data_IF_722429334052
#
_entry.id   IF_722429334052
#
_cell.length_a   1.000
_cell.length_b   1.000
_cell.length_c   1.000
_cell.angle_alpha   90.00
_cell.angle_beta   90.00
_cell.angle_gamma   90.00
#
_symmetry.space_group_name_H-M   'P 1'
#
loop_
_entity.id
_entity.type
_entity.pdbx_description
1 polymer ?
#
# COMPACT_ATOMS: atom_id res chain seq x y z
N UNK A 1 104.66 -131.72 -80.94
CA UNK A 1 103.98 -130.73 -80.84
C UNK A 1 102.52 -131.39 -81.42
N UNK A 2 102.04 -132.75 -81.98
CA UNK A 2 101.22 -133.13 -82.57
C UNK A 2 100.77 -133.85 -81.17
N UNK A 3 101.36 -134.47 -80.23
CA UNK A 3 100.88 -135.53 -78.77
C UNK A 3 100.36 -134.25 -78.13
N UNK A 4 100.97 -133.10 -77.74
CA UNK A 4 100.45 -132.11 -76.81
C UNK A 4 98.83 -131.60 -77.24
N UNK A 5 98.70 -131.57 -78.90
CA UNK A 5 97.35 -130.90 -79.12
C UNK A 5 96.50 -132.40 -78.61
N UNK A 6 96.90 -133.54 -78.87
CA UNK A 6 96.01 -134.31 -79.30
C UNK A 6 95.32 -134.80 -77.58
N UNK A 7 96.13 -134.57 -76.34
CA UNK A 7 95.49 -134.65 -75.27
C UNK A 7 95.43 -133.35 -74.57
N UNK A 8 94.82 -132.00 -75.54
CA UNK A 8 94.27 -131.32 -75.17
C UNK A 8 93.25 -131.01 -75.69
N UNK A 9 92.95 -131.88 -76.64
CA UNK A 9 91.40 -132.14 -77.23
C UNK A 9 90.75 -133.24 -76.68
N UNK A 10 91.87 -134.27 -76.10
CA UNK A 10 91.15 -135.34 -75.67
C UNK A 10 90.14 -134.69 -74.11
N UNK A 11 91.38 -134.22 -73.54
CA UNK A 11 90.99 -133.58 -72.42
C UNK A 11 89.81 -132.64 -72.42
N UNK A 12 90.16 -131.83 -73.59
CA UNK A 12 88.16 -131.06 -73.78
C UNK A 12 87.28 -131.41 -74.32
N UNK A 13 87.40 -132.91 -74.79
CA UNK A 13 86.13 -133.39 -75.32
C UNK A 13 85.76 -134.18 -73.70
N UNK A 14 87.11 -134.42 -72.72
CA UNK A 14 86.37 -135.47 -71.22
C UNK A 14 85.78 -134.41 -70.29
N UNK A 15 86.46 -132.71 -70.13
CA UNK A 15 85.93 -131.44 -69.95
C UNK A 15 84.30 -131.40 -70.50
N UNK A 16 83.87 -131.40 -71.91
CA UNK A 16 82.77 -131.26 -72.18
C UNK A 16 81.70 -132.13 -72.20
N UNK A 17 82.79 -133.54 -71.74
CA UNK A 17 81.70 -134.40 -71.73
C UNK A 17 80.93 -134.41 -70.35
N UNK A 18 82.03 -134.43 -68.95
CA UNK A 18 81.80 -134.06 -67.93
C UNK A 18 80.71 -132.78 -67.68
N UNK A 19 80.97 -131.59 -68.03
CA UNK A 19 79.63 -130.45 -68.43
C UNK A 19 78.51 -131.03 -69.00
N UNK A 20 78.54 -131.36 -69.67
CA UNK A 20 77.29 -132.43 -70.63
C UNK A 20 76.37 -133.06 -69.32
N UNK A 21 77.64 -133.75 -68.52
CA UNK A 21 76.66 -134.48 -67.58
C UNK A 21 76.40 -133.71 -65.89
N UNK A 22 76.66 -132.81 -65.88
CA UNK A 22 76.43 -131.89 -64.72
C UNK A 22 75.26 -130.67 -65.13
N UNK A 23 75.29 -130.57 -66.64
CA UNK A 23 74.48 -129.48 -67.37
C UNK A 23 73.23 -129.37 -66.36
N UNK A 24 72.18 -130.67 -66.95
CA UNK A 24 71.09 -131.19 -66.48
C UNK A 24 70.77 -131.27 -65.20
N UNK A 25 72.12 -131.32 -64.21
CA UNK A 25 71.36 -131.16 -62.47
C UNK A 25 71.71 -129.69 -62.08
N UNK A 26 72.28 -128.44 -62.88
CA UNK A 26 72.27 -127.44 -62.87
C UNK A 26 71.14 -126.58 -62.76
N UNK A 27 70.71 -126.96 -64.28
CA UNK A 27 69.29 -126.81 -64.74
C UNK A 27 67.73 -127.33 -64.27
N UNK A 28 67.83 -128.32 -63.62
CA UNK A 28 66.82 -128.89 -62.53
C UNK A 28 66.97 -128.05 -61.22
N UNK A 29 67.76 -127.45 -60.83
CA UNK A 29 68.18 -127.12 -59.71
C UNK A 29 67.66 -125.28 -59.84
N UNK A 30 68.01 -124.68 -60.91
CA UNK A 30 67.28 -123.52 -61.16
C UNK A 30 66.12 -122.89 -61.53
N UNK A 31 65.60 -124.43 -62.43
CA UNK A 31 63.39 -124.26 -62.54
C UNK A 31 63.12 -124.74 -60.94
N UNK A 32 63.90 -125.38 -59.82
CA UNK A 32 63.02 -125.88 -58.51
C UNK A 32 63.34 -124.56 -57.93
N UNK A 33 64.45 -123.46 -58.05
CA UNK A 33 64.58 -122.11 -57.14
C UNK A 33 63.79 -120.92 -57.93
N UNK A 34 63.27 -121.44 -58.90
CA UNK A 34 62.52 -120.27 -59.63
C UNK A 34 61.01 -120.92 -59.66
N UNK A 35 60.87 -121.89 -59.98
CA UNK A 35 59.04 -122.33 -59.47
C UNK A 35 58.61 -122.02 -58.12
N UNK A 36 59.78 -122.42 -56.70
CA UNK A 36 59.67 -121.88 -55.51
C UNK A 36 59.31 -120.70 -54.91
N UNK A 37 60.02 -120.00 -55.80
CA UNK A 37 60.38 -118.14 -55.40
C UNK A 37 59.24 -117.86 -56.19
N UNK A 38 57.99 -118.25 -57.22
CA UNK A 38 57.07 -118.20 -57.91
C UNK A 38 56.01 -118.19 -57.07
N UNK A 39 55.79 -119.70 -56.63
CA UNK A 39 55.24 -120.30 -56.01
C UNK A 39 55.14 -119.75 -54.22
N UNK A 40 56.26 -118.99 -54.17
CA UNK A 40 55.96 -118.54 -52.43
C UNK A 40 55.36 -116.40 -53.21
N UNK A 41 55.14 -116.06 -54.10
CA UNK A 41 55.03 -115.15 -54.38
C UNK A 41 53.24 -115.26 -55.25
N UNK A 42 53.07 -115.76 -55.81
CA UNK A 42 51.67 -116.68 -56.46
C UNK A 42 50.33 -116.91 -55.71
N UNK A 43 49.48 -116.43 -55.43
CA UNK A 43 48.52 -117.77 -54.36
C UNK A 43 48.18 -118.74 -55.21
N UNK A 44 48.45 -120.52 -55.08
CA UNK A 44 48.28 -121.37 -55.57
C UNK A 44 47.14 -122.08 -55.34
N UNK A 45 46.41 -121.59 -54.15
CA UNK A 45 45.27 -122.19 -53.50
C UNK A 45 44.14 -121.32 -53.66
N UNK A 46 43.27 -122.46 -54.54
CA UNK A 46 41.70 -121.54 -54.09
C UNK A 46 41.35 -121.10 -53.05
N UNK A 47 41.68 -121.35 -51.89
CA UNK A 47 41.66 -120.85 -50.57
C UNK A 47 42.37 -119.33 -49.95
N UNK A 48 43.48 -119.56 -50.55
CA UNK A 48 44.56 -118.19 -50.30
C UNK A 48 43.42 -116.97 -51.34
N UNK A 49 43.36 -117.20 -52.53
CA UNK A 49 42.34 -116.35 -53.48
C UNK A 49 40.93 -115.87 -52.69
N UNK A 50 40.92 -117.08 -52.08
CA UNK A 50 39.19 -116.51 -51.77
C UNK A 50 39.63 -115.45 -49.97
N UNK A 51 40.79 -115.75 -49.36
CA UNK A 51 41.16 -115.35 -48.36
C UNK A 51 41.41 -113.53 -48.85
N UNK A 52 42.16 -113.35 -49.85
CA UNK A 52 42.64 -112.45 -50.06
C UNK A 52 41.67 -111.25 -50.71
N UNK A 53 40.61 -111.97 -51.63
CA UNK A 53 39.37 -111.32 -51.91
C UNK A 53 38.51 -111.15 -50.90
N UNK A 54 38.25 -112.19 -49.79
CA UNK A 54 37.28 -110.96 -48.43
C UNK A 54 38.46 -110.35 -47.51
N UNK A 55 39.26 -110.22 -47.49
CA UNK A 55 40.09 -109.36 -47.21
C UNK A 55 39.74 -107.74 -47.44
N UNK A 56 39.73 -108.01 -48.94
CA UNK A 56 39.63 -107.01 -49.90
C UNK A 56 38.41 -106.23 -49.73
N UNK A 57 36.93 -107.28 -49.96
CA UNK A 57 35.83 -107.06 -49.27
C UNK A 57 35.82 -105.99 -48.25
N UNK A 58 36.35 -106.92 -47.07
CA UNK A 58 36.68 -106.15 -45.70
C UNK A 58 36.78 -105.15 -45.80
N UNK A 59 38.50 -104.95 -46.08
CA UNK A 59 39.26 -103.05 -45.91
C UNK A 59 38.40 -102.95 -47.00
N UNK A 60 37.61 -102.59 -48.22
CA UNK A 60 36.63 -101.79 -49.10
C UNK A 60 35.25 -101.32 -48.16
N UNK A 61 34.73 -102.62 -47.13
CA UNK A 61 33.61 -102.37 -46.17
C UNK A 61 34.24 -101.61 -45.14
N UNK A 62 35.58 -101.38 -44.85
CA UNK A 62 35.83 -100.58 -43.44
C UNK A 62 36.00 -99.73 -44.00
N UNK A 63 36.85 -99.06 -45.16
CA UNK A 63 36.90 -97.57 -45.51
C UNK A 63 35.85 -97.11 -46.24
N UNK A 64 34.73 -97.94 -46.96
CA UNK A 64 33.29 -97.17 -47.04
C UNK A 64 32.69 -97.13 -45.92
N UNK A 65 32.54 -97.75 -44.72
CA UNK A 65 32.14 -97.50 -43.02
C UNK A 65 32.86 -96.66 -42.72
N UNK A 66 34.50 -96.61 -42.65
CA UNK A 66 34.63 -95.24 -42.28
C UNK A 66 34.42 -93.41 -42.65
N UNK A 67 34.09 -94.04 -44.02
CA UNK A 67 34.40 -92.62 -45.19
C UNK A 67 32.35 -91.92 -44.47
N UNK A 68 31.32 -93.31 -44.28
CA UNK A 68 30.36 -92.92 -44.26
C UNK A 68 29.98 -92.21 -42.48
N UNK A 69 30.84 -92.61 -41.77
CA UNK A 69 31.16 -92.42 -40.30
C UNK A 69 31.72 -90.55 -40.40
N UNK A 70 32.88 -90.98 -41.18
CA UNK A 70 33.27 -89.19 -41.26
C UNK A 70 32.63 -88.63 -41.86
N UNK A 71 31.95 -88.63 -42.80
CA UNK A 71 30.48 -87.98 -43.54
C UNK A 71 29.11 -87.64 -42.47
N UNK A 72 28.81 -88.30 -42.17
CA UNK A 72 27.89 -88.17 -40.82
C UNK A 72 28.34 -87.42 -39.54
N UNK A 73 29.94 -87.43 -39.57
CA UNK A 73 30.23 -86.41 -38.07
C UNK A 73 30.41 -85.05 -38.79
N UNK A 74 30.73 -85.12 -40.18
CA UNK A 74 30.88 -83.82 -40.45
C UNK A 74 29.49 -83.10 -41.28
N UNK A 75 28.70 -83.43 -41.16
CA UNK A 75 27.10 -83.12 -41.81
C UNK A 75 26.17 -82.89 -39.90
N UNK A 76 26.73 -83.58 -39.23
CA UNK A 76 26.47 -83.54 -37.80
C UNK A 76 27.04 -81.51 -36.90
N UNK A 77 28.54 -82.07 -37.92
CA UNK A 77 29.36 -80.39 -37.49
C UNK A 77 28.57 -79.52 -37.69
N UNK A 78 27.98 -79.75 -39.51
CA UNK A 78 28.17 -78.41 -40.20
C UNK A 78 26.43 -77.81 -39.77
N UNK A 79 25.50 -79.41 -39.55
CA UNK A 79 23.87 -78.50 -38.77
C UNK A 79 24.08 -78.21 -37.34
N UNK A 80 24.90 -78.69 -36.71
CA UNK A 80 25.52 -77.84 -34.99
C UNK A 80 26.37 -76.20 -35.21
N UNK A 81 27.10 -76.31 -36.40
CA UNK A 81 27.68 -74.63 -36.80
C UNK A 81 26.35 -73.87 -37.49
N UNK A 82 25.70 -74.68 -38.39
CA UNK A 82 24.57 -73.72 -38.78
C UNK A 82 23.67 -73.62 -37.48
N UNK A 83 23.44 -73.95 -37.04
CA UNK A 83 22.47 -73.47 -35.75
C UNK A 83 22.97 -72.57 -34.88
N UNK A 84 23.65 -72.47 -34.56
CA UNK A 84 24.68 -71.27 -34.08
C UNK A 84 25.04 -70.58 -34.59
N UNK A 85 25.35 -70.55 -35.81
CA UNK A 85 25.34 -69.09 -36.96
C UNK A 85 23.59 -68.83 -37.08
N UNK A 86 22.50 -69.25 -36.47
CA UNK A 86 21.48 -68.79 -36.62
C UNK A 86 21.13 -67.78 -35.23
N UNK A 87 21.84 -68.96 -34.16
CA UNK A 87 21.40 -68.15 -33.03
C UNK A 87 21.99 -66.91 -33.21
N UNK A 88 23.40 -66.53 -33.22
CA UNK A 88 24.14 -65.56 -33.21
C UNK A 88 23.12 -64.24 -33.71
N UNK A 89 23.15 -64.90 -35.13
CA UNK A 89 22.11 -63.63 -36.16
C UNK A 89 20.94 -63.34 -35.56
N UNK A 90 20.04 -64.01 -34.89
CA UNK A 90 19.19 -63.70 -33.86
C UNK A 90 19.16 -62.91 -32.80
N UNK A 91 20.58 -63.31 -31.85
CA UNK A 91 20.70 -62.20 -31.24
C UNK A 91 21.69 -61.05 -31.38
N UNK A 92 22.20 -61.33 -32.87
CA UNK A 92 22.59 -59.98 -33.94
C UNK A 92 21.06 -58.92 -33.84
N UNK A 93 19.92 -59.68 -34.58
CA UNK A 93 19.28 -58.55 -34.69
C UNK A 93 18.00 -58.05 -33.36
N UNK A 94 18.55 -58.79 -32.77
CA UNK A 94 17.74 -58.79 -31.05
C UNK A 94 18.16 -57.38 -30.51
N UNK A 95 19.60 -57.43 -30.90
CA UNK A 95 20.63 -56.30 -30.49
C UNK A 95 20.42 -54.60 -31.05
N UNK A 96 20.46 -55.27 -32.86
CA UNK A 96 20.14 -54.19 -33.43
C UNK A 96 18.88 -53.29 -33.45
N UNK A 97 17.95 -54.23 -32.93
CA UNK A 97 16.07 -53.48 -32.38
C UNK A 97 16.72 -52.90 -31.27
N UNK A 98 17.36 -53.49 -30.06
CA UNK A 98 17.22 -52.64 -29.14
C UNK A 98 18.12 -51.18 -29.11
N UNK A 99 19.09 -51.61 -30.03
CA UNK A 99 19.98 -50.00 -30.39
C UNK A 99 19.23 -49.03 -31.32
N UNK A 100 18.32 -49.86 -32.27
CA UNK A 100 17.62 -48.69 -32.89
C UNK A 100 16.51 -48.13 -32.05
N UNK A 101 15.41 -48.64 -31.03
CA UNK A 101 14.61 -48.12 -29.89
C UNK A 101 15.15 -47.34 -28.86
N UNK A 102 16.83 -47.69 -28.48
CA UNK A 102 17.45 -46.61 -28.03
C UNK A 102 17.48 -45.21 -28.73
N UNK A 103 18.28 -45.66 -29.82
CA UNK A 103 18.33 -44.32 -30.32
C UNK A 103 17.34 -43.38 -30.65
N UNK A 104 16.22 -44.05 -31.28
CA UNK A 104 15.15 -43.45 -31.09
C UNK A 104 14.75 -42.74 -29.93
N UNK A 105 14.54 -42.97 -28.77
CA UNK A 105 14.25 -42.54 -27.50
C UNK A 105 15.24 -41.54 -27.13
N UNK A 106 16.54 -41.65 -27.31
CA UNK A 106 17.45 -40.55 -27.68
C UNK A 106 17.45 -39.77 -28.11
N UNK A 107 16.88 -39.69 -29.58
CA UNK A 107 16.53 -38.16 -30.77
C UNK A 107 15.22 -37.89 -29.77
N UNK A 108 14.16 -38.87 -29.25
CA UNK A 108 12.42 -38.44 -28.84
C UNK A 108 13.13 -37.10 -27.83
N UNK A 109 13.98 -37.41 -26.79
CA UNK A 109 14.48 -36.84 -25.38
C UNK A 109 15.23 -35.57 -25.88
N UNK A 110 16.51 -35.70 -26.52
CA UNK A 110 16.91 -34.54 -27.61
C UNK A 110 16.04 -33.72 -28.07
N UNK A 111 15.16 -33.64 -28.80
CA UNK A 111 14.27 -32.82 -29.23
C UNK A 111 13.42 -32.39 -28.55
N UNK A 112 12.73 -32.95 -27.06
CA UNK A 112 12.12 -32.61 -25.71
C UNK A 112 13.33 -31.19 -25.28
N UNK A 113 14.29 -31.59 -25.27
CA UNK A 113 15.19 -30.81 -24.47
C UNK A 113 15.74 -29.74 -25.36
N UNK A 114 15.91 -29.30 -26.83
CA UNK A 114 15.46 -28.65 -27.49
C UNK A 114 14.20 -27.22 -27.40
N UNK A 115 13.30 -28.42 -27.13
CA UNK A 115 11.46 -27.78 -27.05
C UNK A 115 11.66 -26.79 -25.57
N UNK A 116 12.38 -27.50 -24.76
CA UNK A 116 12.20 -27.00 -23.47
C UNK A 116 13.09 -25.81 -23.30
N UNK A 117 14.24 -25.90 -23.83
CA UNK A 117 15.25 -25.02 -24.08
C UNK A 117 14.61 -23.39 -24.97
N UNK A 118 14.07 -24.20 -25.87
CA UNK A 118 13.49 -22.97 -26.23
C UNK A 118 12.25 -22.30 -26.05
N UNK A 119 11.67 -22.88 -25.08
CA UNK A 119 10.86 -22.25 -24.26
C UNK A 119 11.32 -21.53 -23.14
N UNK A 120 12.45 -22.14 -22.17
CA UNK A 120 12.91 -21.17 -21.47
C UNK A 120 13.62 -19.68 -21.98
N UNK A 121 13.91 -19.86 -23.00
CA UNK A 121 14.81 -18.86 -23.34
C UNK A 121 13.37 -17.84 -23.57
N UNK A 122 12.67 -18.11 -24.52
CA UNK A 122 11.16 -16.95 -24.80
C UNK A 122 10.51 -16.99 -23.38
N UNK A 123 10.28 -17.46 -22.28
CA UNK A 123 10.13 -17.41 -21.00
C UNK A 123 11.25 -16.41 -19.89
N UNK A 124 12.39 -16.69 -20.54
CA UNK A 124 13.72 -15.26 -19.98
C UNK A 124 13.61 -14.05 -20.93
N UNK A 125 13.55 -14.07 -21.94
CA UNK A 125 12.76 -13.03 -22.69
C UNK A 125 11.89 -12.15 -22.04
N UNK A 126 10.10 -12.41 -22.20
CA UNK A 126 9.79 -12.32 -21.68
C UNK A 126 9.98 -11.78 -20.36
N UNK A 127 10.49 -12.57 -19.57
CA UNK A 127 10.61 -12.31 -17.59
C UNK A 127 11.70 -10.81 -18.00
N UNK A 128 12.75 -10.86 -19.02
CA UNK A 128 13.17 -8.94 -19.10
C UNK A 128 12.31 -8.22 -19.45
N UNK A 129 11.60 -8.52 -20.40
CA UNK A 129 10.44 -7.30 -21.19
C UNK A 129 9.50 -7.17 -20.21
N UNK A 130 9.08 -7.93 -19.02
CA UNK A 130 8.34 -7.46 -17.91
C UNK A 130 8.86 -6.82 -17.17
N UNK A 131 10.25 -6.78 -16.86
CA UNK A 131 10.98 -6.39 -15.58
C UNK A 131 11.66 -4.64 -15.96
N UNK A 132 11.64 -5.01 -17.16
CA UNK A 132 12.06 -3.32 -18.25
C UNK A 132 10.92 -2.61 -17.93
N UNK A 133 9.46 -2.97 -18.34
CA UNK A 133 8.37 -2.34 -18.29
C UNK A 133 8.02 -1.79 -16.66
N UNK A 134 8.25 -2.74 -15.82
CA UNK A 134 7.67 -2.66 -14.37
C UNK A 134 8.69 -1.22 -13.65
N UNK A 135 10.09 -1.51 -14.12
CA UNK A 135 11.33 -0.68 -14.04
C UNK A 135 10.90 0.82 -15.00
N UNK A 136 10.32 1.01 -16.07
CA UNK A 136 9.93 1.62 -16.29
C UNK A 136 8.64 2.72 -15.80
N UNK A 137 7.78 2.07 -15.16
CA UNK A 137 6.28 2.53 -14.81
C UNK A 137 6.58 2.44 -13.36
N UNK A 138 7.56 2.24 -12.60
CA UNK A 138 8.15 2.37 -10.97
C UNK A 138 8.46 3.83 -10.92
N UNK A 139 9.23 4.10 -12.34
CA UNK A 139 10.00 5.32 -12.94
C UNK A 139 8.65 6.74 -12.91
N UNK A 140 8.49 6.23 -13.59
CA UNK A 140 6.75 7.10 -14.07
C UNK A 140 5.82 7.25 -12.37
N UNK A 141 5.63 6.21 -11.38
CA UNK A 141 5.20 6.35 -10.63
C UNK A 141 5.99 7.14 -9.83
N UNK A 142 7.34 6.91 -9.41
CA UNK A 142 8.18 8.27 -8.88
C UNK A 142 8.17 9.71 -9.05
N UNK A 143 8.14 9.99 -10.85
CA UNK A 143 8.21 11.45 -11.16
C UNK A 143 6.51 12.00 -10.55
N UNK A 144 5.45 10.93 -11.09
CA UNK A 144 4.45 11.39 -10.65
C UNK A 144 3.90 11.51 -8.78
N UNK A 145 4.59 11.07 -7.64
CA UNK A 145 4.95 11.08 -6.76
C UNK A 145 5.49 12.24 -6.49
N UNK A 146 6.69 12.86 -6.96
CA UNK A 146 7.44 14.18 -6.73
C UNK A 146 6.03 15.33 -7.68
N UNK A 147 5.42 15.43 -8.58
CA UNK A 147 4.52 16.37 -8.95
C UNK A 147 3.46 16.05 -8.07
N UNK A 148 3.07 14.84 -7.43
CA UNK A 148 1.84 15.29 -6.42
C UNK A 148 2.63 16.15 -5.02
N UNK A 149 3.85 15.70 -4.62
CA UNK A 149 4.60 16.37 -3.91
C UNK A 149 4.32 18.65 -4.24
N UNK A 150 4.97 18.35 -4.84
CA UNK A 150 5.13 19.71 -5.78
C UNK A 150 3.39 20.39 -5.47
N UNK A 151 2.91 19.15 -6.23
CA UNK A 151 1.06 20.33 -6.01
C UNK A 151 0.89 20.46 -4.74
N UNK A 152 1.13 19.88 -3.94
CA UNK A 152 0.45 19.76 -2.15
C UNK A 152 1.25 21.20 -1.92
N UNK A 153 2.58 20.85 -1.79
CA UNK A 153 3.50 22.39 -1.59
C UNK A 153 2.55 23.60 -2.39
N UNK A 154 2.46 23.32 -3.55
CA UNK A 154 1.70 24.85 -4.29
C UNK A 154 0.12 25.30 -3.72
N UNK A 155 -0.45 24.21 -3.60
CA UNK A 155 -2.07 23.99 -2.32
C UNK A 155 -1.55 24.45 -1.08
N UNK A 156 -0.84 24.15 -0.80
CA UNK A 156 -0.74 24.38 1.34
C UNK A 156 0.14 26.24 1.20
N UNK A 157 0.58 26.39 0.21
CA UNK A 157 0.65 27.80 0.05
C UNK A 157 -0.20 28.63 -0.67
N UNK A 158 -0.82 28.61 -1.68
CA UNK A 158 -2.10 28.98 -2.27
C UNK A 158 -3.33 29.17 -0.60
N UNK A 159 -3.64 28.14 0.29
CA UNK A 159 -4.19 28.13 1.09
C UNK A 159 -3.97 28.85 2.19
N UNK A 160 -2.75 29.08 2.48
CA UNK A 160 -2.33 30.04 3.30
C UNK A 160 -2.33 31.66 2.53
N UNK A 161 -1.83 31.75 1.75
CA UNK A 161 -2.00 33.12 1.00
C UNK A 161 -3.65 33.45 0.77
N UNK A 162 -4.57 32.29 0.68
CA UNK A 162 -5.99 32.75 1.01
C UNK A 162 -6.43 32.88 2.52
N UNK A 163 -6.47 32.15 3.78
CA UNK A 163 -6.33 31.98 4.71
C UNK A 163 -5.94 34.06 4.83
N UNK A 164 -4.95 33.86 5.01
CA UNK A 164 -4.30 35.73 5.43
C UNK A 164 -4.90 36.41 4.49
N UNK A 165 -5.34 36.70 3.26
CA UNK A 165 -6.22 37.47 2.68
C UNK A 165 -7.46 36.97 3.44
N UNK A 166 -8.10 36.16 3.83
CA UNK A 166 -9.21 36.33 4.43
C UNK A 166 -8.97 37.22 6.07
N UNK A 167 -7.80 36.94 6.63
CA UNK A 167 -7.88 37.44 7.73
C UNK A 167 -7.67 39.21 7.90
N UNK A 168 -6.89 39.91 6.40
CA UNK A 168 -6.77 40.64 6.43
C UNK A 168 -8.66 42.03 5.75
N UNK A 169 -9.15 40.85 5.28
CA UNK A 169 -10.36 41.30 4.68
C UNK A 169 -11.31 41.25 6.43
N UNK A 170 -11.42 40.49 6.91
CA UNK A 170 -11.52 40.68 8.46
C UNK A 170 -11.44 41.94 9.34
N UNK A 171 -10.05 42.29 9.37
CA UNK A 171 -9.42 43.28 9.69
C UNK A 171 -9.97 44.84 9.16
N UNK A 172 -9.73 44.48 8.11
CA UNK A 172 -10.47 45.63 7.43
C UNK A 172 -11.78 46.14 7.57
N UNK A 173 -12.82 44.87 7.31
CA UNK A 173 -14.38 45.15 7.93
C UNK A 173 -14.51 45.89 9.34
N UNK A 174 -13.40 45.26 10.43
CA UNK A 174 -13.66 45.89 11.49
C UNK A 174 -13.03 47.23 10.99
N UNK A 175 -12.18 47.88 10.66
CA UNK A 175 -11.53 49.23 10.66
C UNK A 175 -12.51 50.15 10.12
N UNK A 176 -13.55 49.30 8.95
CA UNK A 176 -14.53 50.04 8.62
C UNK A 176 -15.32 50.60 9.44
N UNK A 177 -16.00 49.55 10.06
CA UNK A 177 -16.88 49.66 11.14
C UNK A 177 -16.62 50.52 11.97
N UNK A 178 -15.51 50.45 12.56
CA UNK A 178 -14.56 51.59 13.95
C UNK A 178 -15.10 52.68 13.00
N UNK A 179 -14.56 53.18 12.00
CA UNK A 179 -15.13 54.48 11.30
C UNK A 179 -16.02 54.74 11.14
N UNK A 180 -16.95 53.99 11.06
CA UNK A 180 -18.56 54.22 10.69
C UNK A 180 -18.64 54.46 11.55
N UNK A 181 -18.17 53.93 13.33
CA UNK A 181 -19.01 54.28 14.48
C UNK A 181 -17.87 55.38 14.81
N UNK A 182 -17.04 56.14 14.59
CA UNK A 182 -16.25 57.57 14.64
C UNK A 182 -16.80 58.45 13.91
N UNK A 183 -17.40 57.98 12.71
CA UNK A 183 -17.92 59.06 12.06
C UNK A 183 -19.55 59.16 12.21
N UNK A 184 -20.47 58.50 12.99
CA UNK A 184 -21.62 58.46 13.57
C UNK A 184 -21.77 59.11 14.68
N UNK A 185 -20.43 59.13 15.94
CA UNK A 185 -19.88 60.12 16.83
C UNK A 185 -19.53 61.66 16.17
N UNK A 186 -19.37 61.36 15.64
CA UNK A 186 -19.02 62.77 14.86
C UNK A 186 -20.15 63.58 14.62
N UNK A 187 -21.09 62.82 13.70
CA UNK A 187 -21.97 63.21 13.53
C UNK A 187 -23.13 63.75 14.31
N UNK A 188 -23.03 63.02 15.76
CA UNK A 188 -23.69 63.54 17.16
C UNK A 188 -22.93 64.71 17.30
N UNK A 189 -21.71 64.71 17.73
CA UNK A 189 -20.66 65.89 17.63
C UNK A 189 -21.47 67.25 17.46
N UNK A 190 -21.17 67.24 16.18
CA UNK A 190 -21.51 68.09 15.25
C UNK A 190 -23.19 68.98 15.59
N UNK A 191 -23.98 67.23 15.57
CA UNK A 191 -25.51 67.93 16.30
C UNK A 191 -25.54 68.97 17.60
N UNK A 192 -25.01 68.34 18.37
CA UNK A 192 -25.20 68.44 19.53
C UNK A 192 -23.85 70.05 19.98
N UNK A 193 -22.95 69.95 18.78
CA UNK A 193 -22.78 71.76 18.78
C UNK A 193 -23.70 72.71 18.28
N UNK A 194 -24.16 72.25 17.32
CA UNK A 194 -25.30 72.96 16.60
C UNK A 194 -26.31 73.29 17.28
N UNK A 195 -27.14 72.04 18.78
CA UNK A 195 -28.03 72.37 19.00
C UNK A 195 -27.33 73.46 20.44
N UNK A 196 -26.54 73.31 20.94
CA UNK A 196 -25.90 74.09 21.67
C UNK A 196 -25.49 75.44 21.55
N UNK A 197 -25.14 75.83 19.69
CA UNK A 197 -25.10 77.44 19.35
C UNK A 197 -26.29 77.73 19.00
N UNK A 198 -27.72 76.86 18.69
CA UNK A 198 -28.85 77.58 18.83
C UNK A 198 -29.71 78.19 20.10
N UNK A 199 -28.96 77.45 20.92
CA UNK A 199 -29.70 77.25 22.64
C UNK A 199 -28.59 78.38 22.95
N UNK A 200 -27.26 78.77 22.88
CA UNK A 200 -26.71 79.66 23.01
C UNK A 200 -27.24 81.41 22.53
N UNK A 201 -27.30 80.95 20.84
CA UNK A 201 -27.79 82.22 19.88
C UNK A 201 -29.43 82.97 20.76
N UNK A 202 -30.25 81.28 21.13
CA UNK A 202 -31.50 82.29 22.14
C UNK A 202 -31.43 82.81 23.13
N UNK A 203 -30.58 82.31 23.89
CA UNK A 203 -29.92 82.55 25.40
C UNK A 203 -29.58 83.90 25.08
N UNK A 204 -28.61 84.55 23.77
CA UNK A 204 -27.95 85.73 23.38
C UNK A 204 -29.62 86.42 23.18
N UNK A 205 -30.63 86.16 22.70
CA UNK A 205 -31.60 86.80 22.23
C UNK A 205 -31.90 87.00 23.09
N UNK A 206 -32.66 86.56 24.44
CA UNK A 206 -33.38 86.80 25.78
C UNK A 206 -32.28 87.88 26.76
N UNK A 207 -30.93 87.53 26.64
CA UNK A 207 -30.29 88.54 27.14
C UNK A 207 -30.32 90.02 26.66
N UNK A 208 -30.51 90.05 25.11
CA UNK A 208 -30.45 91.48 24.36
C UNK A 208 -31.48 91.66 24.48
N UNK A 209 -32.97 90.88 24.80
CA UNK A 209 -34.22 91.56 25.23
C UNK A 209 -33.98 91.96 26.78
N UNK A 210 -34.10 91.23 27.09
CA UNK A 210 -33.76 91.60 29.20
C UNK A 210 -32.84 92.93 29.12
N UNK A 211 -31.90 93.06 28.53
CA UNK A 211 -30.92 94.13 28.37
C UNK A 211 -31.57 95.51 27.64
N UNK A 212 -32.56 94.94 26.61
CA UNK A 212 -33.57 96.02 26.16
C UNK A 212 -34.41 96.86 27.15
N UNK A 213 -34.91 95.48 28.31
CA UNK A 213 -36.08 95.97 29.11
C UNK A 213 -35.22 97.20 30.35
N UNK A 214 -34.08 96.79 30.47
CA UNK A 214 -33.42 97.46 31.61
C UNK A 214 -32.97 98.78 31.23
N UNK A 215 -32.12 98.91 30.10
CA UNK A 215 -32.15 99.86 29.63
C UNK A 215 -33.13 101.17 29.27
N UNK A 216 -34.52 100.74 28.91
CA UNK A 216 -35.60 101.40 28.79
C UNK A 216 -35.88 101.47 30.53
N UNK A 217 -35.87 100.75 31.67
CA UNK A 217 -35.74 100.58 32.89
C UNK A 217 -35.16 102.76 33.81
N UNK A 218 -33.56 102.08 32.88
CA UNK A 218 -32.62 103.16 33.39
C UNK A 218 -33.06 104.30 32.37
N UNK A 219 -33.61 104.11 31.64
CA UNK A 219 -34.17 105.31 30.95
C UNK A 219 -34.97 105.89 31.63
N UNK A 220 -36.11 105.44 31.96
CA UNK A 220 -36.96 105.67 33.02
C UNK A 220 -37.01 105.97 34.23
N UNK A 221 -35.92 105.86 35.26
CA UNK A 221 -35.39 106.04 35.84
C UNK A 221 -34.65 107.34 36.20
N UNK A 222 -33.99 107.46 35.11
CA UNK A 222 -33.31 108.94 34.47
C UNK A 222 -33.79 109.99 34.13
N UNK A 223 -35.01 109.64 33.34
CA UNK A 223 -36.32 110.92 33.65
C UNK A 223 -37.33 110.95 35.02
N UNK A 224 -36.56 110.08 35.77
CA UNK A 224 -37.65 109.93 37.11
C UNK A 224 -36.93 111.10 37.79
N UNK A 225 -35.16 110.73 37.90
CA UNK A 225 -34.38 111.58 38.77
C UNK A 225 -34.48 112.93 38.07
N UNK A 226 -34.32 113.29 36.83
CA UNK A 226 -34.44 114.54 35.77
C UNK A 226 -35.81 115.03 36.73
N UNK A 227 -37.21 115.00 36.76
CA UNK A 227 -38.09 115.23 37.22
C UNK A 227 -38.20 115.34 38.77
N UNK A 228 -37.42 114.65 39.48
CA UNK A 228 -37.07 114.62 40.89
C UNK A 228 -36.51 116.07 41.33
N UNK A 229 -34.91 116.17 40.04
CA UNK A 229 -34.04 117.36 40.43
C UNK A 229 -35.12 118.59 39.61
N UNK A 230 -35.98 118.48 38.54
CA UNK A 230 -36.55 119.76 38.22
C UNK A 230 -37.54 119.88 39.60
N UNK A 231 -37.85 119.04 40.30
CA UNK A 231 -38.92 119.53 41.39
C UNK A 231 -38.07 119.94 42.57
N UNK A 232 -37.29 119.56 42.83
CA UNK A 232 -35.79 119.80 43.72
C UNK A 232 -35.70 120.92 43.23
N UNK A 233 -35.25 121.49 42.17
CA UNK A 233 -35.26 122.77 41.76
C UNK A 233 -36.37 124.05 41.79
N UNK A 234 -37.54 123.65 41.72
CA UNK A 234 -38.62 124.38 41.78
C UNK A 234 -39.08 124.10 43.29
N UNK A 235 -38.58 123.65 43.95
CA UNK A 235 -38.52 123.55 46.16
C UNK A 235 -37.58 124.11 46.50
N UNK A 236 -36.53 124.22 45.76
CA UNK A 236 -35.13 125.73 46.20
C UNK A 236 -35.44 126.47 46.11
N UNK A 237 -36.42 126.69 44.94
CA UNK A 237 -36.86 127.93 44.31
C UNK A 237 -38.04 128.57 44.72
N UNK A 238 -38.43 127.43 45.40
CA UNK A 238 -39.70 128.34 46.95
C UNK A 238 -39.14 128.37 47.90
N UNK A 239 -38.09 127.59 48.16
CA UNK A 239 -37.13 127.95 49.61
C UNK A 239 -36.43 129.22 49.15
N UNK A 240 -35.72 130.00 48.28
CA UNK A 240 -35.45 130.98 47.98
C UNK A 240 -36.50 131.71 47.89
N UNK A 241 -37.69 131.78 47.20
CA UNK A 241 -38.50 132.80 47.78
C UNK A 241 -39.45 132.89 48.97
N UNK A 242 -39.28 131.76 49.83
CA UNK A 242 -39.72 131.79 51.32
C UNK A 242 -38.15 132.14 52.13
N UNK A 243 -37.30 132.48 52.09
CA UNK A 243 -36.29 132.62 52.52
C UNK A 243 -36.00 134.52 51.99
N UNK A 244 -36.58 134.54 50.71
CA UNK A 244 -36.58 135.92 50.21
C UNK A 244 -38.10 136.75 51.20
N UNK A 245 -38.87 136.35 51.48
CA UNK A 245 -40.00 136.24 52.04
C UNK A 245 -39.66 136.70 53.60
N UNK A 246 -39.34 135.54 54.33
CA UNK A 246 -38.57 135.64 55.41
C UNK A 246 -37.86 136.42 56.06
N UNK A 247 -36.72 136.83 54.96
CA UNK A 247 -35.85 138.28 55.08
C UNK A 247 -36.53 139.50 55.62
N UNK A 248 -38.18 139.80 55.04
CA UNK A 248 -38.85 140.87 54.99
C UNK A 248 -39.64 141.14 56.57
N UNK A 249 -39.75 140.01 57.33
CA UNK A 249 -40.92 139.95 58.65
C UNK A 249 -40.07 139.55 59.65
N UNK A 250 -40.00 140.03 60.17
CA UNK A 250 -38.88 139.95 61.83
C UNK A 250 -37.53 139.55 61.88
N UNK A 251 -36.83 140.42 62.33
CA UNK A 251 -36.40 141.21 63.45
C UNK A 251 -36.72 140.67 65.15
N UNK A 252 -36.86 139.93 65.52
CA UNK A 252 -36.86 139.38 67.20
C UNK A 252 -36.81 138.07 66.96
N UNK A 253 -36.22 137.38 67.75
CA UNK A 253 -35.52 136.31 68.82
C UNK A 253 -36.64 135.19 68.62
N UNK A 254 -36.16 134.13 69.02
CA UNK A 254 -34.52 133.42 69.54
C UNK A 254 -34.72 131.99 69.14
N UNK A 255 -34.09 130.90 70.07
CA UNK A 255 -34.06 129.57 70.69
C UNK A 255 -35.13 128.75 69.76
N UNK A 256 -34.68 126.97 70.28
CA UNK A 256 -33.83 126.15 70.28
C UNK A 256 -34.77 124.99 70.18
N UNK A 257 -34.00 123.87 69.75
CA UNK A 257 -34.41 122.70 70.45
C UNK A 257 -35.47 121.54 69.60
N UNK A 258 -34.75 120.16 69.18
CA UNK A 258 -35.54 119.40 69.73
C UNK A 258 -35.87 117.97 68.09
N UNK A 259 -34.95 117.23 67.96
CA UNK A 259 -35.15 116.06 68.36
C UNK A 259 -35.60 115.30 67.20
N UNK A 260 -35.20 113.90 66.95
CA UNK A 260 -35.53 112.73 66.95
C UNK A 260 -36.23 111.75 65.56
N UNK A 261 -36.53 110.46 65.44
CA UNK A 261 -36.28 110.08 64.14
C UNK A 261 -37.25 108.95 64.34
N UNK A 262 -37.15 107.78 63.27
CA UNK A 262 -37.54 106.49 63.35
C UNK A 262 -38.78 106.04 62.32
N UNK A 263 -38.82 104.93 62.09
CA UNK A 263 -40.16 104.46 60.90
C UNK A 263 -39.37 103.33 60.72
N UNK A 264 -39.27 102.29 61.22
CA UNK A 264 -38.83 100.49 60.80
C UNK A 264 -39.84 99.70 60.43
N UNK A 265 -39.71 98.57 59.98
CA UNK A 265 -40.58 97.30 59.44
C UNK A 265 -41.53 96.79 58.90
N UNK A 266 -41.72 95.68 57.85
CA UNK A 266 -41.94 94.51 58.57
C UNK A 266 -41.73 93.49 57.71
N UNK A 267 -41.03 92.63 57.65
CA UNK A 267 -41.27 91.20 58.32
C UNK A 267 -42.04 90.28 57.27
N UNK A 268 -41.52 88.69 57.80
CA UNK A 268 -42.62 87.55 57.43
C UNK A 268 -42.43 86.79 56.48
N UNK A 269 -41.25 85.47 56.07
CA UNK A 269 -41.68 84.34 56.92
C UNK A 269 -42.93 83.66 56.16
N UNK A 270 -42.77 82.29 55.99
CA UNK A 270 -43.41 81.21 56.44
C UNK A 270 -42.66 79.99 55.75
N UNK A 271 -43.08 79.03 56.38
CA UNK A 271 -42.40 77.81 56.11
C UNK A 271 -43.01 76.36 55.38
N UNK A 272 -42.37 75.31 55.43
CA UNK A 272 -43.08 74.11 55.57
C UNK A 272 -43.93 73.35 54.96
N UNK A 273 -44.10 71.84 54.98
CA UNK A 273 -44.46 70.67 54.32
C UNK A 273 -44.52 70.23 52.75
N UNK A 274 -44.51 69.06 52.29
CA UNK A 274 -43.60 67.99 53.02
C UNK A 274 -44.31 66.94 52.14
N UNK A 275 -43.82 65.92 51.54
CA UNK A 275 -44.93 64.84 51.81
C UNK A 275 -45.47 63.24 50.06
N UNK A 276 -45.50 64.03 49.34
CA UNK A 276 -46.23 63.62 47.92
C UNK A 276 -44.81 62.61 46.90
N UNK A 277 -43.93 63.37 47.43
CA UNK A 277 -42.13 62.47 46.30
C UNK A 277 -41.76 61.39 47.04
N UNK A 278 -41.69 61.18 47.92
CA UNK A 278 -41.39 60.17 48.75
C UNK A 278 -42.21 58.63 48.16
N UNK A 279 -43.83 58.92 48.15
CA UNK A 279 -44.20 57.44 47.50
C UNK A 279 -44.68 57.07 46.64
N UNK A 280 -44.04 58.59 45.31
CA UNK A 280 -44.51 58.08 44.26
C UNK A 280 -42.93 57.50 43.28
N UNK A 281 -41.50 57.79 44.04
CA UNK A 281 -40.82 57.12 43.69
C UNK A 281 -40.60 55.62 44.64
N UNK A 282 -41.41 55.36 45.46
CA UNK A 282 -41.04 53.88 46.02
C UNK A 282 -41.99 53.07 44.91
N UNK A 283 -43.21 53.50 43.91
CA UNK A 283 -43.93 52.67 43.55
C UNK A 283 -43.21 52.48 42.24
N UNK A 284 -42.76 53.46 41.53
CA UNK A 284 -41.77 53.77 39.90
C UNK A 284 -40.60 52.06 40.77
N UNK A 285 -39.51 52.19 41.36
CA UNK A 285 -38.79 51.59 42.09
C UNK A 285 -39.43 50.06 42.21
N UNK A 286 -40.72 49.88 42.89
CA UNK A 286 -40.99 48.46 42.78
C UNK A 286 -41.79 47.69 41.17
N UNK A 287 -42.51 48.50 40.37
CA UNK A 287 -42.22 48.70 38.86
C UNK A 287 -40.90 47.93 38.47
N UNK A 288 -40.35 48.95 38.46
CA UNK A 288 -38.90 48.54 37.59
C UNK A 288 -38.13 47.35 38.27
N UNK A 289 -38.17 47.14 39.66
CA UNK A 289 -37.76 45.43 40.15
C UNK A 289 -38.80 44.77 39.43
N UNK A 290 -39.94 44.63 39.41
CA UNK A 290 -40.69 43.58 39.03
C UNK A 290 -40.48 43.45 37.39
N UNK A 291 -40.36 44.58 36.71
CA UNK A 291 -39.86 44.09 35.14
C UNK A 291 -38.47 43.74 34.79
N UNK A 292 -37.61 44.14 36.20
CA UNK A 292 -36.21 43.78 36.06
C UNK A 292 -36.24 41.83 36.43
N UNK A 293 -36.87 41.66 37.67
CA UNK A 293 -37.50 40.24 37.50
C UNK A 293 -38.23 39.49 36.79
N UNK A 294 -38.99 40.41 35.57
CA UNK A 294 -39.78 39.34 34.65
C UNK A 294 -38.37 38.72 33.77
N UNK A 295 -37.49 40.07 33.74
CA UNK A 295 -36.48 39.47 32.71
C UNK A 295 -35.80 38.56 32.99
N UNK A 296 -34.99 38.16 34.05
CA UNK A 296 -34.29 37.19 34.37
C UNK A 296 -35.16 36.30 34.42
N UNK A 297 -36.32 36.37 34.89
CA UNK A 297 -37.06 35.08 34.92
C UNK A 297 -36.60 34.33 33.06
N UNK A 298 -37.07 35.47 32.47
CA UNK A 298 -37.17 35.01 30.85
C UNK A 298 -36.02 34.61 30.90
N UNK A 299 -34.74 35.54 30.84
CA UNK A 299 -33.31 35.23 30.63
C UNK A 299 -32.63 33.67 31.27
N UNK A 300 -33.58 33.28 32.29
CA UNK A 300 -33.23 32.04 32.22
C UNK A 300 -34.02 31.11 31.98
N UNK A 301 -34.99 31.20 31.69
CA UNK A 301 -36.06 29.68 31.17
C UNK A 301 -35.22 29.95 29.50
N UNK A 302 -34.36 30.93 28.86
CA UNK A 302 -34.31 30.76 27.95
C UNK A 302 -32.69 30.53 27.72
N UNK A 303 -31.82 30.67 29.10
CA UNK A 303 -30.78 29.64 29.36
C UNK A 303 -31.13 28.38 29.82
N UNK A 304 -31.84 28.05 30.09
CA UNK A 304 -32.22 26.54 30.75
C UNK A 304 -32.82 25.81 29.24
N UNK A 305 -33.14 26.24 28.15
CA UNK A 305 -33.47 25.85 26.79
C UNK A 305 -32.34 25.72 26.45
N UNK A 306 -31.53 26.87 25.85
CA UNK A 306 -30.55 26.31 25.23
C UNK A 306 -29.57 26.07 25.53
N UNK A 307 -29.76 25.95 27.43
CA UNK A 307 -28.85 24.28 27.93
C UNK A 307 -29.15 22.93 27.22
N UNK A 308 -30.78 22.78 27.28
CA UNK A 308 -31.08 21.49 27.02
C UNK A 308 -30.89 21.21 25.29
N UNK A 309 -31.00 22.33 24.44
CA UNK A 309 -30.99 22.34 23.10
C UNK A 309 -29.54 21.82 22.90
N UNK A 310 -28.71 22.32 23.60
CA UNK A 310 -26.95 22.17 23.69
C UNK A 310 -26.68 20.56 23.80
N UNK A 311 -27.42 20.23 25.26
CA UNK A 311 -27.43 18.98 25.56
C UNK A 311 -28.08 17.77 25.18
N UNK A 312 -28.93 17.98 24.00
CA UNK A 312 -29.52 17.41 22.81
C UNK A 312 -28.64 17.44 21.57
N UNK A 313 -27.66 18.21 21.22
CA UNK A 313 -27.07 18.64 20.29
C UNK A 313 -25.75 17.66 20.70
N UNK A 314 -25.34 17.84 22.01
CA UNK A 314 -24.25 16.84 22.31
C UNK A 314 -24.74 15.60 22.48
N UNK A 315 -25.62 14.83 22.25
CA UNK A 315 -25.87 13.67 22.33
C UNK A 315 -26.87 12.90 21.21
N UNK A 316 -26.83 13.61 20.24
CA UNK A 316 -27.18 13.60 18.94
C UNK A 316 -26.75 13.31 17.70
N UNK A 317 -26.24 11.99 17.70
CA UNK A 317 -26.04 11.51 16.53
C UNK A 317 -24.17 11.64 15.72
N UNK A 318 -23.83 10.83 16.41
CA UNK A 318 -22.46 10.41 15.53
C UNK A 318 -23.20 9.70 14.50
N UNK A 319 -22.61 10.43 13.62
CA UNK A 319 -23.35 9.86 12.20
C UNK A 319 -23.49 8.49 11.52
N UNK A 320 -24.30 8.06 11.08
CA UNK A 320 -25.01 6.50 11.00
C UNK A 320 -23.37 5.60 9.92
N UNK A 321 -23.00 6.86 8.76
CA UNK A 321 -21.66 7.13 8.65
C UNK A 321 -20.07 6.81 9.54
N UNK A 322 -20.33 7.31 10.32
CA UNK A 322 -18.74 7.50 10.79
C UNK A 322 -18.61 5.96 12.00
N UNK A 323 -19.97 5.14 12.30
CA UNK A 323 -20.53 4.02 13.33
C UNK A 323 -20.15 2.91 12.03
N UNK A 324 -20.86 3.18 10.91
CA UNK A 324 -20.39 2.30 9.58
C UNK A 324 -18.66 1.83 9.12
N UNK A 325 -18.47 3.33 9.01
CA UNK A 325 -16.68 3.23 9.22
C UNK A 325 -16.15 2.67 9.86
N UNK A 326 -16.16 2.85 10.89
CA UNK A 326 -15.97 2.67 12.15
C UNK A 326 -15.75 0.99 12.27
N UNK A 327 -17.09 0.37 11.82
CA UNK A 327 -17.32 -1.29 11.87
C UNK A 327 -16.44 -2.16 10.76
N UNK A 328 -16.23 -1.45 9.54
CA UNK A 328 -15.67 -1.58 8.14
C UNK A 328 -14.17 -1.62 8.46
N UNK A 329 -13.53 -0.61 9.34
CA UNK A 329 -12.70 -0.34 9.83
C UNK A 329 -12.03 -1.56 10.54
N UNK A 330 -13.13 -1.92 11.64
CA UNK A 330 -12.35 -2.99 12.53
C UNK A 330 -12.71 -4.24 11.32
N UNK A 331 -13.68 -4.43 10.73
CA UNK A 331 -13.18 -5.71 10.01
C UNK A 331 -11.94 -6.06 9.22
N UNK A 332 -11.22 -4.49 8.51
CA UNK A 332 -10.45 -4.18 7.84
C UNK A 332 -8.79 -4.74 8.87
N UNK A 333 -8.90 -4.29 9.41
CA UNK A 333 -8.07 -4.98 11.40
C UNK A 333 -8.17 -6.39 10.99
N UNK A 334 -9.25 -6.54 11.24
CA UNK A 334 -9.48 -8.25 11.44
C UNK A 334 -8.91 -9.25 10.13
N UNK A 335 -9.00 -8.77 8.90
CA UNK A 335 -8.89 -9.22 7.96
C UNK A 335 -7.35 -8.98 7.51
N UNK A 336 -6.75 -7.88 7.79
CA UNK A 336 -5.29 -7.73 7.64
C UNK A 336 -4.58 -8.36 8.79
N UNK A 337 -4.90 -8.90 10.57
CA UNK A 337 -4.68 -9.53 11.57
C UNK A 337 -4.53 -10.77 10.92
N UNK A 338 -5.58 -11.53 10.24
CA UNK A 338 -5.82 -13.07 9.80
C UNK A 338 -4.53 -13.40 8.61
N UNK A 339 -4.65 -12.59 7.53
CA UNK A 339 -3.41 -12.23 6.76
C UNK A 339 -2.16 -12.10 7.05
N UNK A 340 -1.36 -11.40 7.94
CA UNK A 340 -0.40 -11.49 8.60
C UNK A 340 -0.33 -12.62 9.18
N UNK A 341 -1.17 -12.79 9.94
CA UNK A 341 -0.41 -14.12 11.07
C UNK A 341 -0.69 -15.45 10.07
N UNK A 342 -1.39 -15.25 8.98
CA UNK A 342 -1.22 -16.81 7.89
C UNK A 342 0.36 -16.75 6.94
N UNK A 343 0.41 -15.36 6.52
CA UNK A 343 2.09 -15.08 5.81
C UNK A 343 3.46 -15.77 7.33
N UNK A 344 2.75 -15.24 8.57
CA UNK A 344 3.88 -15.03 9.48
C UNK A 344 3.76 -16.73 9.99
N UNK A 345 2.74 -17.59 10.00
CA UNK A 345 2.81 -19.04 10.23
C UNK A 345 2.94 -20.17 8.72
N UNK A 346 3.23 -19.29 7.26
CA UNK A 346 3.54 -19.61 6.02
C UNK A 346 5.46 -19.67 6.62
N UNK A 347 5.69 -17.97 6.67
CA UNK A 347 7.35 -17.87 6.73
C UNK A 347 8.25 -19.33 8.19
N UNK A 348 7.41 -19.28 9.21
CA UNK A 348 7.44 -19.90 10.38
C UNK A 348 7.53 -21.71 10.02
N UNK A 349 6.81 -21.71 8.77
CA UNK A 349 6.67 -23.37 8.89
C UNK A 349 6.13 -24.36 9.39
N UNK A 350 5.90 -26.12 9.27
CA UNK A 350 5.30 -26.76 9.88
C UNK A 350 5.21 -26.73 11.55
N UNK A 351 6.16 -26.26 12.22
CA UNK A 351 7.02 -26.53 13.41
C UNK A 351 5.95 -25.17 14.61
N UNK A 352 5.74 -24.16 13.58
CA UNK A 352 4.61 -22.48 14.58
C UNK A 352 4.50 -22.73 15.65
N UNK A 353 4.55 -21.88 16.18
CA UNK A 353 3.82 -22.11 17.56
C UNK A 353 2.35 -21.32 17.21
N UNK A 354 1.91 -20.77 16.64
CA UNK A 354 1.25 -20.16 15.33
C UNK A 354 0.10 -21.29 15.15
N UNK A 355 0.79 -22.18 14.55
CA UNK A 355 -0.36 -23.50 14.08
C UNK A 355 -0.52 -24.40 15.46
N UNK A 356 0.61 -24.77 15.98
CA UNK A 356 -0.06 -25.30 17.44
C UNK A 356 -1.44 -24.57 18.71
N UNK A 357 -0.92 -23.62 18.61
CA UNK A 357 -2.18 -22.32 18.83
C UNK A 357 -3.98 -22.54 18.26
N UNK A 358 -3.86 -22.79 17.03
CA UNK A 358 -4.41 -22.75 16.39
C UNK A 358 -5.35 -24.30 16.41
N UNK A 359 -4.48 -25.12 16.65
CA UNK A 359 -4.95 -26.36 16.21
C UNK A 359 -5.59 -26.36 17.59
N UNK A 360 -4.85 -26.20 19.10
CA UNK A 360 -5.54 -26.30 19.94
C UNK A 360 -6.72 -25.38 20.22
N UNK A 361 -7.14 -24.58 19.87
CA UNK A 361 -8.55 -23.74 19.94
C UNK A 361 -9.31 -24.82 19.02
N UNK A 362 -9.49 -25.57 17.87
CA UNK A 362 -10.23 -26.13 17.02
C UNK A 362 -11.11 -27.11 18.02
N UNK A 363 -10.36 -27.87 19.34
CA UNK A 363 -10.95 -28.44 20.33
C UNK A 363 -12.04 -28.35 21.02
N UNK A 364 -11.67 -27.12 21.41
CA UNK A 364 -12.48 -25.84 22.50
C UNK A 364 -14.18 -26.23 21.72
N UNK A 365 -15.20 -26.31 22.73
CA UNK A 365 -16.71 -25.97 22.32
C UNK A 365 -17.24 -24.73 22.64
N UNK A 366 -17.87 -24.52 21.39
CA UNK A 366 -18.06 -22.82 21.04
C UNK A 366 -19.16 -22.61 22.43
N UNK A 367 -18.78 -21.44 22.93
CA UNK A 367 -19.44 -20.34 23.24
C UNK A 367 -21.21 -19.97 22.47
N UNK A 368 -22.14 -20.26 23.19
CA UNK A 368 -23.90 -19.51 22.66
C UNK A 368 -23.58 -18.54 21.72
N UNK A 369 -24.26 -18.62 20.88
CA UNK A 369 -24.77 -17.19 20.42
C UNK A 369 -25.24 -16.32 20.92
N UNK A 370 -24.64 -15.36 20.38
CA UNK A 370 -24.62 -13.99 20.62
C UNK A 370 -24.23 -12.86 19.58
N UNK A 371 -23.09 -12.99 19.24
CA UNK A 371 -22.92 -11.77 17.86
C UNK A 371 -22.06 -12.79 17.42
N UNK A 372 -22.04 -12.41 16.16
CA UNK A 372 -21.91 -12.71 14.90
C UNK A 372 -20.67 -12.11 14.42
N UNK A 373 -19.99 -11.80 15.03
CA UNK A 373 -18.03 -11.19 14.63
C UNK A 373 -17.01 -12.77 14.88
N UNK A 374 -16.91 -12.78 13.60
CA UNK A 374 -16.20 -14.23 13.04
C UNK A 374 -14.97 -14.09 13.62
N UNK A 375 -14.64 -15.06 14.41
CA UNK A 375 -13.28 -14.77 15.62
C UNK A 375 -11.73 -14.78 14.45
N UNK A 376 -10.45 -14.27 15.05
CA UNK A 376 -9.55 -13.84 14.24
C UNK A 376 -8.73 -15.81 13.92
N UNK A 377 -9.10 -16.42 14.58
CA UNK A 377 -8.86 -17.50 14.35
C UNK A 377 -9.48 -18.91 13.66
N UNK A 378 -10.75 -18.29 13.19
CA UNK A 378 -11.90 -18.86 12.39
C UNK A 378 -11.21 -18.28 10.59
N UNK A 379 -11.16 -16.71 10.87
CA UNK A 379 -10.65 -15.74 9.80
C UNK A 379 -9.16 -16.40 9.31
N UNK A 380 -8.30 -17.07 9.87
CA UNK A 380 -6.55 -17.37 9.88
C UNK A 380 -7.23 -19.29 9.12
N UNK A 381 -8.16 -19.89 9.94
CA UNK A 381 -8.46 -21.28 9.51
C UNK A 381 -9.15 -21.13 8.00
N UNK A 382 -10.12 -20.43 7.86
CA UNK A 382 -10.60 -19.92 6.60
C UNK A 382 -9.56 -19.89 5.17
N UNK A 383 -8.77 -19.11 5.38
CA UNK A 383 -7.69 -18.45 4.58
C UNK A 383 -6.59 -19.87 4.24
N UNK A 384 -6.61 -20.58 5.48
CA UNK A 384 -5.53 -21.87 5.44
C UNK A 384 -6.57 -23.12 4.16
N UNK A 385 -7.14 -23.11 4.70
CA UNK A 385 -8.41 -23.83 3.86
C UNK A 385 -8.68 -23.38 2.20
N UNK A 386 -8.68 -22.25 2.37
CA UNK A 386 -8.50 -21.20 0.78
C UNK A 386 -7.28 -21.75 -0.22
N UNK A 387 -6.41 -21.44 0.55
CA UNK A 387 -5.11 -22.12 0.27
C UNK A 387 -4.32 -23.20 0.04
N UNK A 388 -5.04 -24.40 0.77
CA UNK A 388 -4.56 -26.06 0.23
C UNK A 388 -5.84 -26.72 -0.25
N UNK A 389 -6.59 -26.03 -1.45
CA UNK A 389 -7.47 -27.00 -2.02
C UNK A 389 -6.51 -28.26 -2.45
N UNK A 390 -6.46 -29.11 -1.58
CA UNK A 390 -5.83 -30.78 -2.06
C UNK A 390 -4.80 -31.11 -1.74
#
# INVERSE_FOLDING_TARGET
MIQSILFFVLGFLCAGFIALMIAPAFWRRAEMLTKRRIEATVPLSAAEIQADRDRLRAEFAMSTRRLEMNLKSLGDKATAQMIEIERGRAEMRRLDAGTADTQKAMAQSEARNAELGAELERREDRIRELADRLAEAERLLEQRALEFEKLGRMYDEAMLVSSNRQIELVARESDVDRLNLDMSAMRKQTKDHERRMLEAAAEGRKAREALKVETKKVGDLEKKVERLMTSLADHEERLDRRERELARRRKGDAAEDGVNPSGEARQSALSSVGGEDARTMVEKLKEDRDRLEARLMALTRSNRRLRTDLAAQGRGEEPEEELRENAQLREDIHELAAEMVNMTAAQEGPDSPIRVALAARQDEPRPDQHDKITSLAERVAALQKAVSPN
#
